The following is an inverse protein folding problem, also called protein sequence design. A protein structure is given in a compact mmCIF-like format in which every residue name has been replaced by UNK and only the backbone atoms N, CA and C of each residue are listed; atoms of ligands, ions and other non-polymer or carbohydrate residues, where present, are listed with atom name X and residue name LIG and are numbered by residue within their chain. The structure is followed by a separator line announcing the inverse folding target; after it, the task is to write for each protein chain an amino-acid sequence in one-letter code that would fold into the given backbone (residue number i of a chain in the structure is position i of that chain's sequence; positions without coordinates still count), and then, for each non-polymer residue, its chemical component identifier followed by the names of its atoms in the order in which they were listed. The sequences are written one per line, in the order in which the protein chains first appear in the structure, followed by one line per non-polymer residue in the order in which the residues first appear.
data_IF_181839646425
#
_entry.id   IF_181839646425
#
_cell.length_a   1.000
_cell.length_b   1.000
_cell.length_c   1.000
_cell.angle_alpha   90.00
_cell.angle_beta   90.00
_cell.angle_gamma   90.00
#
_symmetry.space_group_name_H-M   'P 1'
#
loop_
_entity.id
_entity.type
_entity.pdbx_description
1 polymer ?
#
# COMPACT_ATOMS: atom_id res chain seq x y z
N UNK A 1 5.64 21.60 11.36
CA UNK A 1 4.05 21.77 11.08
C UNK A 1 3.65 20.52 11.33
N UNK A 2 3.30 19.97 12.14
CA UNK A 2 2.91 18.40 11.94
C UNK A 2 1.13 18.45 11.81
N UNK A 3 1.21 18.23 10.09
CA UNK A 3 -0.04 17.39 9.77
C UNK A 3 -0.79 16.69 10.68
N UNK A 4 -2.22 16.73 11.38
CA UNK A 4 -2.63 15.85 12.95
C UNK A 4 -2.21 14.78 12.61
N UNK A 5 -0.79 14.10 13.43
CA UNK A 5 -0.25 12.70 12.87
C UNK A 5 -1.07 11.66 13.49
N UNK A 6 -2.61 11.92 14.28
CA UNK A 6 -3.30 10.86 15.05
C UNK A 6 -4.25 10.56 13.92
N UNK A 7 -4.87 11.02 13.41
CA UNK A 7 -5.79 10.52 12.42
C UNK A 7 -5.23 9.61 10.92
N UNK A 8 -3.89 10.01 10.37
CA UNK A 8 -3.19 9.51 9.63
C UNK A 8 -2.83 8.57 9.99
N UNK A 9 -2.16 8.16 11.18
CA UNK A 9 -1.84 6.79 11.91
C UNK A 9 -2.94 5.67 12.38
N UNK A 10 -4.09 6.49 12.60
CA UNK A 10 -5.39 5.71 12.80
C UNK A 10 -6.02 5.03 11.47
N UNK A 11 -6.01 6.07 10.58
CA UNK A 11 -6.80 5.36 9.01
C UNK A 11 -5.72 4.56 8.51
N UNK A 12 -4.45 4.58 8.69
CA UNK A 12 -3.94 3.59 7.77
C UNK A 12 -3.33 2.21 8.58
N UNK A 13 -3.65 2.53 10.05
CA UNK A 13 -3.51 1.05 11.33
C UNK A 13 -5.36 0.64 10.82
N UNK A 14 -6.13 0.93 10.68
CA UNK A 14 -7.28 0.75 10.28
C UNK A 14 -7.64 -0.28 9.22
N UNK A 15 -6.93 0.35 7.68
CA UNK A 15 -6.60 -0.21 6.42
C UNK A 15 -5.45 -1.45 6.75
N UNK A 16 -5.07 -1.49 7.03
CA UNK A 16 -3.88 -2.57 7.61
C UNK A 16 -4.65 -4.06 8.34
N UNK A 17 -5.57 -3.36 9.24
CA UNK A 17 -5.74 -4.64 9.92
C UNK A 17 -6.99 -4.69 9.15
N UNK A 18 -7.75 -4.67 8.54
CA UNK A 18 -8.86 -5.24 7.48
C UNK A 18 -8.14 -5.64 6.29
N UNK A 19 -6.99 -5.34 5.58
CA UNK A 19 -6.48 -6.34 4.42
C UNK A 19 -5.63 -7.39 5.33
N UNK A 20 -5.29 -7.62 6.76
CA UNK A 20 -4.78 -8.94 7.09
C UNK A 20 -5.56 -9.46 7.46
N UNK A 21 -6.96 -8.84 8.34
CA UNK A 21 -7.88 -10.30 8.40
C UNK A 21 -8.73 -10.68 7.32
N UNK A 22 -8.81 -9.86 6.25
CA UNK A 22 -9.36 -10.62 4.83
C UNK A 22 -8.08 -11.35 4.37
N UNK A 23 -6.73 -11.45 3.96
CA UNK A 23 -5.76 -12.25 3.63
C UNK A 23 -4.92 -13.23 4.57
N UNK A 24 -5.52 -13.45 4.81
CA UNK A 24 -5.20 -14.12 6.19
C UNK A 24 -3.64 -15.57 5.81
N UNK A 25 -3.68 -15.96 4.73
CA UNK A 25 -2.54 -16.39 3.79
C UNK A 25 -1.27 -15.96 3.28
N UNK A 26 -1.62 -14.22 3.62
CA UNK A 26 -0.25 -13.79 3.28
C UNK A 26 0.83 -13.12 4.17
N UNK A 27 2.07 -13.42 3.84
CA UNK A 27 3.21 -12.98 5.10
C UNK A 27 2.86 -11.54 4.94
N UNK A 28 2.84 -10.44 6.34
CA UNK A 28 2.98 -9.40 6.13
C UNK A 28 4.11 -8.79 7.10
N UNK A 29 4.36 -7.54 6.26
CA UNK A 29 5.74 -7.21 6.89
C UNK A 29 6.01 -5.34 6.04
N UNK A 30 6.29 -4.36 7.38
CA UNK A 30 6.70 -2.84 6.88
C UNK A 30 8.15 -3.24 6.25
N UNK A 31 8.25 -2.29 5.44
CA UNK A 31 9.42 -1.90 4.62
C UNK A 31 9.92 -1.01 4.83
N UNK A 32 11.41 -0.56 5.17
CA UNK A 32 12.03 0.25 5.39
C UNK A 32 13.24 0.39 4.79
N UNK A 33 14.13 0.98 4.05
CA UNK A 33 15.50 1.06 3.74
C UNK A 33 16.26 2.20 4.32
N UNK A 34 17.67 1.70 4.00
CA UNK A 34 18.81 2.08 4.45
C UNK A 34 18.72 3.65 4.45
N UNK A 35 18.07 4.20 3.18
CA UNK A 35 18.06 5.52 2.58
C UNK A 35 16.29 6.17 3.25
N UNK A 36 16.22 5.57 3.95
CA UNK A 36 14.84 6.32 4.37
C UNK A 36 13.79 6.40 3.62
N UNK A 37 13.67 5.33 2.33
CA UNK A 37 12.73 4.59 1.66
C UNK A 37 11.66 3.97 2.01
N UNK A 38 10.08 4.15 2.42
CA UNK A 38 9.01 3.42 3.02
C UNK A 38 8.50 2.82 1.96
N UNK A 39 7.44 1.71 2.59
CA UNK A 39 6.20 0.70 2.40
C UNK A 39 5.71 0.60 3.40
N UNK A 40 4.20 1.35 3.66
CA UNK A 40 3.78 0.58 4.43
C UNK A 40 3.17 -0.48 4.83
N UNK A 41 3.10 -1.47 3.63
CA UNK A 41 2.68 -2.70 4.01
C UNK A 41 3.12 -3.57 2.80
N UNK A 42 3.81 -4.74 3.19
CA UNK A 42 3.85 -5.78 2.15
C UNK A 42 3.72 -6.92 2.46
N UNK A 43 3.25 -7.54 1.36
CA UNK A 43 2.35 -8.87 1.25
C UNK A 43 3.26 -9.90 0.25
N UNK A 44 3.22 -11.10 1.19
CA UNK A 44 4.10 -12.24 0.56
C UNK A 44 3.65 -13.26 0.64
N UNK A 45 3.63 -14.13 -0.52
CA UNK A 45 2.64 -15.69 -0.64
C UNK A 45 3.10 -16.18 -1.92
N UNK A 46 3.80 -17.32 -1.86
CA UNK A 46 3.79 -18.42 -2.73
C UNK A 46 4.67 -17.55 -3.81
N UNK A 47 5.66 -16.87 -3.28
CA UNK A 47 6.92 -16.07 -3.98
C UNK A 47 6.41 -14.97 -4.95
N UNK A 48 4.88 -14.58 -4.47
CA UNK A 48 4.74 -13.01 -5.42
C UNK A 48 4.62 -12.39 -3.92
N UNK A 49 5.25 -11.06 -4.04
CA UNK A 49 5.58 -10.05 -3.40
C UNK A 49 4.62 -8.66 -3.53
N UNK A 50 3.62 -8.35 -2.93
CA UNK A 50 2.43 -7.19 -3.19
C UNK A 50 3.34 -5.97 -2.41
N UNK A 51 3.43 -4.86 -3.03
CA UNK A 51 3.91 -3.30 -1.58
C UNK A 51 2.33 -2.87 -2.22
N UNK A 52 1.88 -2.15 -0.82
CA UNK A 52 1.10 -0.99 -0.65
C UNK A 52 1.51 -0.06 0.03
N UNK A 53 0.79 1.11 -0.58
CA UNK A 53 1.12 2.25 0.38
C UNK A 53 -0.49 2.63 0.80
N UNK A 54 -0.77 3.37 1.77
CA UNK A 54 -2.12 4.05 2.04
C UNK A 54 -1.91 5.45 2.22
N UNK A 55 -3.20 6.46 1.86
CA UNK A 55 -3.05 7.29 2.01
C UNK A 55 -4.31 8.20 2.05
N UNK A 56 -4.85 8.87 3.36
CA UNK A 56 -6.39 9.20 3.20
C UNK A 56 -6.66 10.13 2.44
N UNK A 57 -5.79 10.86 1.61
CA UNK A 57 -6.37 11.36 0.74
C UNK A 57 -7.16 10.83 -0.51
N UNK A 58 -7.98 11.88 -1.17
CA UNK A 58 -8.86 11.17 -2.34
C UNK A 58 -8.17 11.57 -3.79
N UNK A 59 -7.24 12.01 -3.49
CA UNK A 59 -6.26 12.33 -4.39
C UNK A 59 -4.53 11.95 -3.86
N UNK A 60 -4.42 10.84 -3.83
CA UNK A 60 -3.30 9.90 -3.77
C UNK A 60 -2.09 10.79 -4.55
N UNK A 61 -0.80 11.01 -3.83
CA UNK A 61 0.47 11.01 -4.84
C UNK A 61 1.52 10.78 -4.00
N UNK A 62 2.09 9.58 -4.56
CA UNK A 62 3.23 9.18 -4.27
C UNK A 62 4.65 9.89 -4.18
N UNK A 63 5.44 9.82 -3.12
CA UNK A 63 6.26 10.81 -2.96
C UNK A 63 7.98 9.98 -3.92
N UNK A 64 9.41 10.63 -4.42
CA UNK A 64 10.11 10.21 -4.26
C UNK A 64 10.42 8.78 -3.57
N UNK A 65 10.39 8.87 -2.18
CA UNK A 65 10.49 7.87 -1.44
C UNK A 65 9.51 6.75 -1.70
N UNK A 66 8.68 6.56 -2.31
CA UNK A 66 8.00 5.56 -1.83
C UNK A 66 7.88 5.14 -3.84
N UNK A 67 8.31 5.77 -4.90
CA UNK A 67 8.97 5.26 -5.76
C UNK A 67 10.27 4.57 -5.40
N UNK A 68 11.37 5.06 -4.76
CA UNK A 68 12.44 4.46 -4.27
C UNK A 68 12.45 2.89 -3.50
N UNK A 69 11.50 3.02 -2.96
CA UNK A 69 11.22 1.68 -1.59
C UNK A 69 10.65 0.59 -2.53
N UNK A 70 9.69 0.63 -4.13
CA UNK A 70 9.79 0.11 -4.83
C UNK A 70 10.02 -0.48 -5.89
N UNK A 71 11.24 0.30 -6.71
CA UNK A 71 12.23 -0.05 -7.28
C UNK A 71 13.06 -0.80 -6.16
N UNK A 72 13.59 -0.77 -4.61
CA UNK A 72 14.39 -1.88 -4.32
C UNK A 72 13.80 -3.03 -3.86
N UNK A 73 12.15 -3.23 -3.57
CA UNK A 73 11.59 -4.23 -3.23
C UNK A 73 11.08 -4.97 -4.31
N UNK A 74 11.22 -4.18 -5.82
CA UNK A 74 10.62 -4.77 -6.78
C UNK A 74 9.43 -5.73 -6.86
N UNK A 75 8.22 -5.43 -5.89
CA UNK A 75 7.28 -6.19 -6.21
C UNK A 75 6.48 -6.48 -7.60
N UNK A 76 5.43 -7.68 -7.37
CA UNK A 76 5.31 -8.30 -8.73
C UNK A 76 3.80 -6.99 -8.76
N UNK A 77 3.19 -6.68 -7.69
CA UNK A 77 1.91 -5.89 -7.90
C UNK A 77 2.13 -4.64 -6.67
N UNK A 78 2.09 -3.23 -7.26
CA UNK A 78 2.12 -2.14 -6.49
C UNK A 78 0.71 -1.52 -6.60
N UNK A 79 0.22 -1.14 -5.19
CA UNK A 79 -1.46 -0.30 -5.18
C UNK A 79 -0.78 0.58 -3.84
N UNK A 80 -1.76 1.47 -4.56
CA UNK A 80 -1.88 2.69 -3.44
C UNK A 80 -3.55 2.55 -2.72
N UNK A 81 -3.74 2.25 -1.47
CA UNK A 81 -4.83 2.26 -1.01
C UNK A 81 -5.33 3.78 -0.58
N UNK A 82 -6.43 4.27 -0.95
CA UNK A 82 -7.24 5.54 -0.78
C UNK A 82 -8.83 5.52 -0.89
N UNK A 83 -9.70 6.75 -0.43
CA UNK A 83 -10.57 6.94 -0.58
C UNK A 83 -11.08 7.53 -2.05
N UNK A 84 -10.70 6.69 -3.15
CA UNK A 84 -10.50 7.51 -4.56
C UNK A 84 -12.31 6.74 -4.99
N UNK A 85 -12.65 7.72 -6.43
CA UNK A 85 -14.11 7.40 -6.55
C UNK A 85 -14.06 5.88 -7.52
N UNK A 86 -13.06 5.86 -7.98
CA UNK A 86 -12.44 4.81 -8.94
C UNK A 86 -11.09 4.26 -9.17
N UNK A 87 -10.86 2.66 -9.08
CA UNK A 87 -9.32 2.30 -9.65
C UNK A 87 -8.90 3.25 -10.49
N UNK A 88 -7.81 3.69 -10.76
CA UNK A 88 -6.84 4.30 -11.51
C UNK A 88 -5.31 4.27 -11.62
N UNK A 89 -4.47 4.34 -12.90
CA UNK A 89 -3.30 3.72 -12.15
C UNK A 89 -2.78 5.68 -12.30
N UNK A 90 -1.39 5.57 -11.23
CA UNK A 90 -0.68 6.29 -10.83
C UNK A 90 1.03 6.59 -11.24
N UNK A 91 0.85 5.62 -12.81
CA UNK A 91 1.92 4.88 -13.42
C UNK A 91 2.79 4.39 -13.19
N UNK A 92 3.96 3.68 -13.76
CA UNK A 92 4.55 2.53 -13.34
C UNK A 92 4.00 1.46 -13.10
N UNK A 93 2.90 0.89 -13.58
CA UNK A 93 2.12 -0.45 -12.81
C UNK A 93 1.62 0.34 -11.41
N UNK A 94 1.94 1.14 -10.82
CA UNK A 94 0.62 1.44 -9.74
C UNK A 94 -0.48 1.44 -9.88
N UNK A 95 -1.30 0.93 -9.12
CA UNK A 95 -2.96 1.34 -9.05
C UNK A 95 -3.01 1.68 -8.10
N UNK A 96 -3.86 2.98 -7.89
CA UNK A 96 -4.53 3.52 -6.83
C UNK A 96 -6.44 2.93 -6.82
N UNK A 97 -6.53 2.64 -5.79
CA UNK A 97 -8.08 2.01 -5.55
C UNK A 97 -8.35 1.70 -4.18
N UNK A 98 -9.79 1.28 -4.14
CA UNK A 98 -10.53 1.58 -2.69
C UNK A 98 -9.28 0.38 -2.11
N UNK A 99 -9.89 0.16 -0.75
CA UNK A 99 -9.58 -1.18 0.17
C UNK A 99 -10.34 -2.38 -0.26
N UNK A 100 -11.51 -2.38 -0.88
CA UNK A 100 -12.29 -3.34 -1.23
C UNK A 100 -11.74 -3.70 -2.58
N UNK A 101 -11.34 -3.35 -3.16
CA UNK A 101 -10.89 -3.12 -4.37
C UNK A 101 -9.66 -4.42 -4.48
N UNK A 102 -8.22 -3.31 -3.34
CA UNK A 102 -7.43 -4.29 -3.48
C UNK A 102 -7.49 -5.48 -2.56
N UNK A 103 -8.52 -5.93 -1.63
CA UNK A 103 -8.72 -6.86 -1.04
C UNK A 103 -9.17 -8.34 -2.37
N UNK A 104 -10.30 -7.54 -3.54
CA UNK A 104 -10.29 -8.21 -4.19
C UNK A 104 -9.23 -8.67 -4.85
N UNK A 105 -8.90 -7.96 -5.44
CA UNK A 105 -7.47 -7.74 -6.98
C UNK A 105 -6.49 -9.17 -5.95
N UNK A 106 -5.94 -8.69 -4.50
CA UNK A 106 -5.03 -9.62 -3.76
C UNK A 106 -5.51 -10.96 -3.52
N UNK A 107 -6.87 -10.79 -3.17
CA UNK A 107 -7.75 -12.39 -2.68
C UNK A 107 -7.36 -13.23 -4.81
N UNK A 108 -7.35 -12.75 -5.59
CA UNK A 108 -7.35 -13.65 -6.96
C UNK A 108 -5.98 -14.19 -7.43
N UNK A 109 -5.39 -13.52 -6.63
CA UNK A 109 -4.07 -14.28 -6.60
C UNK A 109 -3.07 -15.22 -6.27
#
# INVERSE_FOLDING_TARGET
MFAHPVYGASFEGFIIENILVQLPHWQASYFRSSNGAEADLVLEKGGQTVAIEIKSSTSPKLSKGNWSAFDVLRPDQCYVVAPVDCTYSLGKNVMAMTIDGVIEEISSL
#
